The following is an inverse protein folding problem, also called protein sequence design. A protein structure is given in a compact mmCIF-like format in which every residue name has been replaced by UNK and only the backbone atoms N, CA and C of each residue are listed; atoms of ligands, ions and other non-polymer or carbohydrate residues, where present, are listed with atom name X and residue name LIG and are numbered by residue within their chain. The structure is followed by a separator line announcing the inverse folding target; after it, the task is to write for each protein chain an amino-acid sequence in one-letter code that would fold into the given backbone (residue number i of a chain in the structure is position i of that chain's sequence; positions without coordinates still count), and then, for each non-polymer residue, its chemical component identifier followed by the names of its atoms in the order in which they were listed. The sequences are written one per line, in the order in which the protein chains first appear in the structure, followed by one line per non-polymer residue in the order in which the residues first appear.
data_IF_774198756937
#
_entry.id   IF_774198756937
#
_cell.length_a   1.000
_cell.length_b   1.000
_cell.length_c   1.000
_cell.angle_alpha   90.00
_cell.angle_beta   90.00
_cell.angle_gamma   90.00
#
_symmetry.space_group_name_H-M   'P 1'
#
loop_
_entity.id
_entity.type
_entity.pdbx_description
1 polymer ?
#
# COMPACT_ATOMS: atom_id res chain seq x y z
N UNK A 1 -33.81 6.74 7.06
CA UNK A 1 -32.41 6.73 6.96
C UNK A 1 -31.74 5.81 6.24
N UNK A 2 -30.94 5.62 5.31
CA UNK A 2 -30.51 4.69 4.67
C UNK A 2 -28.93 4.50 5.03
N UNK A 3 -29.05 3.33 6.38
CA UNK A 3 -27.58 3.12 6.82
C UNK A 3 -26.93 2.49 5.92
N UNK A 4 -25.29 2.98 6.14
CA UNK A 4 -24.23 3.30 5.33
C UNK A 4 -23.56 1.93 5.73
N UNK A 5 -24.36 0.58 4.99
CA UNK A 5 -23.63 -0.77 5.26
C UNK A 5 -22.22 -0.55 4.52
N UNK A 6 -21.41 -0.48 5.75
CA UNK A 6 -20.20 -1.12 5.30
C UNK A 6 -20.22 -2.31 5.01
N UNK A 7 -19.38 -2.14 3.66
CA UNK A 7 -19.28 -3.72 3.02
C UNK A 7 -18.04 -4.25 3.49
N UNK A 8 -18.60 -5.72 4.30
CA UNK A 8 -17.84 -6.55 4.70
C UNK A 8 -17.35 -7.08 3.70
N UNK A 9 -16.19 -7.23 3.22
CA UNK A 9 -15.13 -8.26 2.62
C UNK A 9 -16.36 -8.95 1.48
N UNK A 10 -16.58 -8.38 0.07
CA UNK A 10 -17.08 -8.74 -0.38
C UNK A 10 -15.85 -9.53 -1.23
N UNK A 11 -15.47 -10.74 -1.71
CA UNK A 11 -14.45 -11.29 -1.87
C UNK A 11 -14.50 -11.50 -3.75
N UNK A 12 -14.35 -10.31 -4.29
CA UNK A 12 -15.08 -10.02 -5.79
C UNK A 12 -13.79 -9.59 -6.32
N UNK A 13 -13.55 -10.40 -7.81
CA UNK A 13 -12.18 -10.19 -8.28
C UNK A 13 -11.93 -8.81 -8.53
N UNK A 14 -12.10 -8.32 -8.73
CA UNK A 14 -11.96 -6.79 -8.92
C UNK A 14 -11.06 -6.64 -7.28
N UNK A 15 -11.69 -6.90 -6.64
CA UNK A 15 -10.75 -6.08 -5.14
C UNK A 15 -9.63 -7.17 -5.10
N UNK A 16 -9.89 -8.49 -5.62
CA UNK A 16 -8.26 -8.96 -5.42
C UNK A 16 -6.79 -8.37 -6.32
N UNK A 17 -7.56 -8.29 -6.98
CA UNK A 17 -6.50 -7.33 -8.22
C UNK A 17 -6.33 -5.94 -7.66
N UNK A 18 -6.75 -5.23 -7.15
CA UNK A 18 -6.63 -3.83 -6.58
C UNK A 18 -5.66 -4.36 -5.26
N UNK A 19 -6.19 -5.31 -3.98
CA UNK A 19 -5.12 -5.44 -3.11
C UNK A 19 -3.77 -6.40 -3.93
N UNK A 20 -3.59 -6.96 -4.70
CA UNK A 20 -2.50 -7.67 -5.72
C UNK A 20 -1.54 -6.02 -6.28
N UNK A 21 -2.38 -5.13 -6.17
CA UNK A 21 -1.79 -3.62 -7.37
C UNK A 21 -0.90 -3.54 -5.69
N UNK A 22 -1.75 -3.21 -5.13
CA UNK A 22 -1.03 -2.10 -4.03
C UNK A 22 -0.06 -2.82 -3.00
N UNK A 23 -0.01 -4.44 -3.05
CA UNK A 23 0.98 -5.11 -2.97
C UNK A 23 2.35 -5.05 -3.36
N UNK A 24 2.09 -5.38 -4.53
CA UNK A 24 2.97 -5.08 -5.74
C UNK A 24 3.73 -3.65 -5.54
N UNK A 25 3.14 -2.80 -5.51
CA UNK A 25 3.85 -1.27 -5.03
C UNK A 25 4.36 -1.62 -4.00
N UNK A 26 3.82 -1.66 -2.75
CA UNK A 26 4.20 -1.65 -1.48
C UNK A 26 5.81 -2.60 -1.45
N UNK A 27 5.72 -3.78 -2.57
CA UNK A 27 6.96 -4.34 -2.22
C UNK A 27 7.86 -4.17 -3.03
N UNK A 28 7.51 -3.09 -4.37
CA UNK A 28 8.47 -2.31 -5.06
C UNK A 28 9.07 -1.31 -4.36
N UNK A 29 8.57 -0.46 -3.69
CA UNK A 29 9.09 0.88 -2.91
C UNK A 29 9.96 -0.36 -1.31
N UNK A 30 9.49 -0.86 -1.38
CA UNK A 30 10.18 -2.14 -0.15
C UNK A 30 11.56 -2.53 -0.78
N UNK A 31 11.95 -3.57 -1.99
CA UNK A 31 12.65 -3.55 -2.30
C UNK A 31 13.98 -2.89 -2.82
N UNK A 32 13.38 -1.17 -3.75
CA UNK A 32 14.38 -0.44 -4.12
C UNK A 32 15.78 -0.01 -3.17
N UNK A 33 14.96 0.54 -2.02
CA UNK A 33 16.06 1.12 -1.44
C UNK A 33 16.63 -0.06 -0.73
N UNK A 34 16.47 -1.31 -0.88
CA UNK A 34 17.35 -2.36 -0.12
C UNK A 34 18.74 -2.93 -1.26
N UNK A 35 18.56 -2.90 -2.30
CA UNK A 35 18.95 -3.15 -3.62
C UNK A 35 20.54 -2.52 -3.45
N UNK A 36 20.50 -1.27 -3.30
CA UNK A 36 21.93 -0.30 -3.17
C UNK A 36 22.72 -1.43 -2.05
N UNK A 37 22.46 -1.06 -0.61
CA UNK A 37 23.00 -2.34 0.20
C UNK A 37 22.89 -3.66 0.14
N UNK A 38 22.61 -4.31 -0.15
CA UNK A 38 23.00 -5.84 -1.11
C UNK A 38 24.29 -5.75 -1.48
N UNK A 39 23.93 -4.88 -2.90
CA UNK A 39 24.84 -4.82 -3.63
C UNK A 39 26.50 -4.65 -3.16
N UNK A 40 26.26 -3.53 -2.05
CA UNK A 40 27.81 -3.28 -1.40
C UNK A 40 28.06 -4.35 -0.65
N UNK A 41 27.61 -5.33 0.43
CA UNK A 41 28.27 -6.73 0.69
C UNK A 41 28.17 -7.57 0.21
N UNK A 42 27.90 -7.45 -1.60
CA UNK A 42 28.24 -8.58 -2.25
C UNK A 42 29.84 -7.98 -2.79
N UNK A 43 29.82 -6.68 -2.64
CA UNK A 43 31.45 -6.71 -3.62
C UNK A 43 32.67 -6.57 -2.41
N UNK A 44 33.66 -7.23 -2.19
CA UNK A 44 35.00 -7.16 -1.27
C UNK A 44 35.68 -6.17 -1.34
N UNK A 45 35.22 -4.74 -0.66
CA UNK A 45 36.18 -3.47 -0.70
C UNK A 45 34.95 -2.03 -1.01
N UNK A 46 33.69 -2.32 -1.10
CA UNK A 46 32.86 -1.23 -1.01
C UNK A 46 33.01 -0.45 0.37
N UNK A 47 32.62 0.64 0.59
CA UNK A 47 32.33 1.35 1.54
C UNK A 47 31.23 1.17 2.51
N UNK A 48 30.19 0.93 3.39
CA UNK A 48 29.11 0.44 4.02
C UNK A 48 28.30 1.98 3.65
N UNK A 49 27.35 1.60 2.97
CA UNK A 49 26.38 2.46 2.38
C UNK A 49 25.05 2.88 3.46
N UNK A 50 25.93 3.72 4.42
CA UNK A 50 24.92 4.64 5.38
C UNK A 50 23.25 4.70 5.04
N UNK A 51 22.66 3.43 5.76
CA UNK A 51 21.12 3.80 5.41
C UNK A 51 20.72 5.23 5.94
N UNK A 52 20.23 5.88 5.00
CA UNK A 52 19.42 7.32 5.60
C UNK A 52 18.46 7.16 5.88
N UNK A 53 17.91 7.80 6.93
CA UNK A 53 16.38 8.24 8.21
C UNK A 53 15.10 7.77 6.55
N UNK A 54 15.45 8.37 5.57
CA UNK A 54 14.21 8.09 4.59
C UNK A 54 14.42 7.02 3.79
N UNK A 55 15.36 6.60 3.32
CA UNK A 55 15.77 4.89 3.37
C UNK A 55 14.97 4.26 4.23
N UNK A 56 15.28 4.53 5.30
CA UNK A 56 14.44 3.74 6.39
C UNK A 56 12.70 3.82 6.43
N UNK A 57 12.59 4.83 6.53
CA UNK A 57 10.93 5.11 6.48
C UNK A 57 10.62 4.50 5.12
N UNK A 58 10.99 4.21 3.59
CA UNK A 58 10.76 3.78 2.77
C UNK A 58 10.91 2.07 2.93
N UNK A 59 11.74 1.71 3.69
CA UNK A 59 11.46 0.26 3.88
C UNK A 59 10.02 -0.19 4.64
N UNK A 60 10.57 0.63 6.10
CA UNK A 60 8.79 -0.06 6.86
C UNK A 60 7.78 0.96 6.13
N UNK A 61 7.20 1.55 5.34
CA UNK A 61 6.18 1.82 4.86
C UNK A 61 5.81 1.09 3.25
N UNK A 62 6.85 0.80 2.65
CA UNK A 62 6.84 -0.25 2.06
C UNK A 62 5.98 -1.54 2.44
N UNK A 63 6.96 -2.22 2.97
CA UNK A 63 6.95 -3.48 4.08
C UNK A 63 5.28 -3.49 4.33
N UNK A 64 5.05 -2.10 5.48
CA UNK A 64 3.82 -2.32 6.17
C UNK A 64 2.45 -2.02 4.91
N UNK A 65 2.67 -1.94 3.22
CA UNK A 65 1.97 -1.19 2.71
C UNK A 65 1.97 -2.54 2.00
N UNK A 66 2.65 -3.41 1.74
CA UNK A 66 2.80 -4.77 1.18
C UNK A 66 1.97 -5.88 1.85
N UNK A 67 2.55 -5.74 3.07
CA UNK A 67 1.48 -6.51 4.38
C UNK A 67 0.05 -6.65 4.60
N UNK A 68 -0.24 -4.95 4.33
CA UNK A 68 -1.38 -4.46 4.67
C UNK A 68 -2.82 -4.27 3.87
N UNK A 69 -2.35 -4.93 2.34
CA UNK A 69 -3.01 -4.21 1.21
C UNK A 69 -4.38 -4.68 1.16
N UNK A 70 -4.17 -5.26 1.76
CA UNK A 70 -6.23 -6.04 2.13
C UNK A 70 -6.70 -5.28 2.92
N UNK A 71 -6.21 -4.82 4.11
CA UNK A 71 -7.03 -3.51 4.75
C UNK A 71 -7.28 -1.72 4.08
N UNK A 72 -5.75 -1.59 3.12
CA UNK A 72 -5.80 -0.42 2.47
C UNK A 72 -7.19 -0.42 1.47
N UNK A 73 -7.43 -1.42 0.63
CA UNK A 73 -8.37 -1.72 -0.15
C UNK A 73 -10.04 -1.70 0.28
N UNK A 74 -10.01 -2.31 1.61
CA UNK A 74 -11.39 -2.30 2.33
C UNK A 74 -11.30 -0.47 3.12
N UNK A 75 -10.42 0.44 3.11
CA UNK A 75 -10.76 1.40 3.68
C UNK A 75 -11.01 2.21 1.83
N UNK A 76 -10.03 2.36 0.79
CA UNK A 76 -10.19 2.68 0.10
C UNK A 76 -11.81 2.63 -1.04
N UNK A 77 -12.02 1.16 -0.72
CA UNK A 77 -13.59 1.00 -1.19
C UNK A 77 -14.77 1.45 -0.14
N UNK A 78 -14.48 1.95 0.73
CA UNK A 78 -14.97 2.27 2.32
C UNK A 78 -15.45 4.19 1.68
N UNK A 79 -14.71 4.38 1.43
CA UNK A 79 -13.84 6.09 0.98
C UNK A 79 -14.72 6.48 0.00
N UNK A 80 -14.53 5.61 -0.95
CA UNK A 80 -15.56 5.55 -2.49
C UNK A 80 -17.29 5.70 -2.02
N UNK A 81 -17.69 4.76 -1.09
CA UNK A 81 -18.88 4.60 -1.26
C UNK A 81 -19.59 5.95 -0.21
N UNK A 82 -18.63 6.47 0.28
CA UNK A 82 -18.79 7.60 1.14
C UNK A 82 -18.61 8.93 0.27
N UNK A 83 -18.08 8.80 -0.60
CA UNK A 83 -18.20 10.25 -1.01
C UNK A 83 -18.88 9.99 -2.17
N UNK A 84 -19.72 8.99 -2.85
CA UNK A 84 -20.35 8.22 -3.96
C UNK A 84 -21.64 8.63 -3.01
N UNK A 85 -22.08 8.62 -1.90
CA UNK A 85 -23.06 8.92 -1.26
C UNK A 85 -23.47 10.44 -0.70
N UNK A 86 -22.18 11.05 -0.44
CA UNK A 86 -22.32 12.61 -0.54
C UNK A 86 -22.12 13.19 -1.87
N UNK A 87 -21.69 12.94 -2.49
CA UNK A 87 -22.15 13.84 -3.63
C UNK A 87 -23.71 13.34 -4.63
N UNK A 88 -24.36 12.13 -4.35
CA UNK A 88 -25.45 12.05 -4.02
C UNK A 88 -26.46 12.70 -3.78
N UNK A 89 -26.36 12.95 -2.59
CA UNK A 89 -26.90 13.80 -1.46
C UNK A 89 -26.81 15.28 -1.93
N UNK A 90 -25.84 16.06 -2.51
CA UNK A 90 -25.52 17.26 -3.25
C UNK A 90 -26.09 17.50 -4.31
N UNK A 91 -25.94 16.58 -5.17
CA UNK A 91 -27.20 16.41 -6.60
C UNK A 91 -28.87 16.24 -6.10
N UNK A 92 -29.13 15.98 -4.93
CA UNK A 92 -30.32 16.08 -4.42
C UNK A 92 -30.59 17.14 -3.83
#
# INVERSE_FOLDING_TARGET
MNSIKIIKDRDNTSQRRWVFIVRLIGFIVFIIPLIQPMYAYMIIGMEEIQFSRTRIILVILGFAVSSSGKFIGIINNNLGLFVKNALKKFAS
#
